data_IF_142114615508
#
_entry.id   IF_142114615508
#
_cell.length_a   1.000
_cell.length_b   1.000
_cell.length_c   1.000
_cell.angle_alpha   90.00
_cell.angle_beta   90.00
_cell.angle_gamma   90.00
#
_symmetry.space_group_name_H-M   'P 1'
#
loop_
_entity.id
_entity.type
_entity.pdbx_description
1 polymer ?
#
# COMPACT_ATOMS: atom_id res chain seq x y z
N UNK A 1 6.22 17.85 -9.43
CA UNK A 1 6.34 17.32 -8.38
C UNK A 1 7.79 17.12 -7.68
N UNK A 2 7.83 16.85 -6.58
CA UNK A 2 9.69 16.77 -6.60
C UNK A 2 9.31 14.86 -6.40
N UNK A 3 9.98 14.59 -7.62
CA UNK A 3 10.11 13.32 -8.27
C UNK A 3 11.72 12.47 -7.15
N UNK A 4 11.35 11.55 -6.59
CA UNK A 4 12.32 10.76 -5.79
C UNK A 4 12.98 11.57 -4.28
N UNK A 5 12.87 10.87 -3.37
CA UNK A 5 13.07 11.00 -1.67
C UNK A 5 12.30 9.81 -1.40
N UNK A 6 11.97 8.89 -0.91
CA UNK A 6 12.99 7.66 -0.90
C UNK A 6 12.88 6.11 -1.50
N UNK A 7 14.55 5.76 -1.43
CA UNK A 7 14.50 4.16 -1.60
C UNK A 7 14.17 3.57 -0.29
N UNK A 8 13.05 3.13 0.23
CA UNK A 8 12.77 2.39 1.25
C UNK A 8 14.12 1.98 2.52
N UNK A 9 14.31 2.34 3.82
CA UNK A 9 15.38 1.92 4.17
C UNK A 9 14.31 1.71 5.82
N UNK A 10 14.77 0.21 6.31
CA UNK A 10 15.13 -0.56 6.08
C UNK A 10 13.89 -1.37 4.68
N UNK A 11 15.02 -1.96 3.81
CA UNK A 11 14.10 -2.57 2.33
C UNK A 11 12.58 -3.28 2.60
N UNK A 12 11.59 -2.84 2.11
CA UNK A 12 10.60 -3.22 2.19
C UNK A 12 10.47 -5.28 1.82
N UNK A 13 9.47 -6.08 3.08
CA UNK A 13 10.34 -7.36 3.63
C UNK A 13 9.37 -8.03 2.03
N UNK A 14 9.69 -9.11 1.34
CA UNK A 14 9.48 -9.82 0.27
C UNK A 14 7.98 -10.42 0.45
N UNK A 15 7.66 -10.54 2.09
CA UNK A 15 6.41 -10.65 2.46
C UNK A 15 5.09 -9.73 2.67
N UNK A 16 5.60 -8.28 2.11
CA UNK A 16 4.26 -7.51 1.99
C UNK A 16 4.21 -6.98 0.31
N UNK A 17 4.78 -8.18 -0.56
CA UNK A 17 4.64 -8.01 -1.67
C UNK A 17 3.07 -8.39 -2.06
N UNK A 18 2.46 -9.16 -1.59
CA UNK A 18 1.32 -9.71 -1.72
C UNK A 18 0.22 -8.78 -1.06
N UNK A 19 -0.12 -7.93 -0.05
CA UNK A 19 -0.42 -7.65 0.60
C UNK A 19 -0.87 -5.48 -0.60
N UNK A 20 0.57 -5.59 -0.72
CA UNK A 20 0.72 -4.44 -1.76
C UNK A 20 -0.25 -4.54 -3.16
N UNK A 21 0.28 -5.96 -3.67
CA UNK A 21 -0.94 -6.06 -4.98
C UNK A 21 -2.01 -6.08 -4.61
N UNK A 22 -3.19 -6.89 -3.36
CA UNK A 22 -4.03 -6.57 -2.62
C UNK A 22 -4.77 -5.65 -2.77
N UNK A 23 -3.91 -4.43 -2.20
CA UNK A 23 -4.00 -3.23 -2.01
C UNK A 23 -4.42 -2.47 -3.82
N UNK A 24 -3.60 -2.33 -4.62
CA UNK A 24 -3.47 -1.91 -5.56
C UNK A 24 -4.83 -2.53 -6.26
N UNK A 25 -5.01 -3.95 -6.30
CA UNK A 25 -6.26 -4.34 -6.97
C UNK A 25 -8.00 -3.81 -5.99
N UNK A 26 -7.63 -3.61 -5.03
CA UNK A 26 -8.55 -3.28 -4.45
C UNK A 26 -9.08 -1.91 -4.71
N UNK A 27 -8.20 -0.94 -4.74
CA UNK A 27 -8.76 0.26 -5.38
C UNK A 27 -8.82 0.41 -6.75
N UNK A 28 -7.85 -0.13 -8.03
CA UNK A 28 -8.31 -0.43 -9.35
C UNK A 28 -9.25 -0.76 -9.73
N UNK A 29 -9.32 -2.08 -9.17
CA UNK A 29 -10.65 -3.05 -9.94
C UNK A 29 -12.12 -2.37 -9.11
N UNK A 30 -12.03 -2.21 -7.41
CA UNK A 30 -12.97 -1.73 -6.49
C UNK A 30 -13.20 -1.10 -6.24
N UNK A 31 -12.73 0.09 -6.20
CA UNK A 31 -12.77 1.77 -5.76
C UNK A 31 -12.57 1.74 -4.26
N UNK A 32 -12.10 0.63 -3.50
CA UNK A 32 -12.00 0.02 -1.96
C UNK A 32 -11.06 0.85 -1.22
N UNK A 33 -11.32 2.00 -0.98
CA UNK A 33 -9.71 2.18 -0.37
C UNK A 33 -9.80 2.23 0.81
N UNK A 34 -10.74 1.75 2.20
CA UNK A 34 -10.50 1.50 3.22
C UNK A 34 -10.54 -0.16 3.47
N UNK A 35 -10.51 -1.06 2.44
CA UNK A 35 -10.21 -2.11 2.47
C UNK A 35 -9.38 -2.84 3.15
N UNK A 36 -9.81 -3.48 4.71
CA UNK A 36 -8.26 -4.09 5.57
C UNK A 36 -8.27 -5.34 4.81
N UNK A 37 -7.14 -5.09 4.81
CA UNK A 37 -6.22 -6.16 4.48
C UNK A 37 -4.84 -6.63 5.29
N UNK A 38 -5.26 -8.12 5.39
CA UNK A 38 -4.08 -8.46 6.64
C UNK A 38 -2.32 -8.77 6.20
N UNK A 39 -1.98 -8.26 7.06
CA UNK A 39 -0.67 -8.46 7.51
C UNK A 39 -0.06 -9.25 7.41
N UNK A 40 1.20 -9.55 6.96
CA UNK A 40 2.03 -10.89 7.18
C UNK A 40 2.53 -10.80 8.40
N UNK A 41 3.03 -12.02 9.33
CA UNK A 41 3.34 -12.28 10.52
C UNK A 41 4.00 -11.97 11.24
N UNK A 42 4.23 -10.95 11.97
CA UNK A 42 5.17 -10.13 12.41
C UNK A 42 5.28 -8.91 12.20
N UNK A 43 4.13 -8.43 11.10
CA UNK A 43 4.19 -7.15 10.48
C UNK A 43 2.75 -6.38 11.18
N UNK A 44 3.05 -5.76 12.05
CA UNK A 44 1.44 -4.76 12.32
C UNK A 44 1.13 -3.41 11.61
N UNK A 45 -0.12 -2.90 11.54
CA UNK A 45 0.47 -1.58 11.18
C UNK A 45 -0.48 -1.06 12.19
N UNK A 46 0.21 0.45 13.27
CA UNK A 46 -0.34 1.03 14.29
C UNK A 46 -0.88 -0.44 15.14
N UNK A 47 -0.14 -1.60 15.39
CA UNK A 47 -0.68 -2.54 16.48
C UNK A 47 -2.06 -3.67 16.15
N UNK A 48 -2.14 -3.26 14.91
CA UNK A 48 -3.44 -4.23 14.16
C UNK A 48 -2.58 -5.03 13.21
N UNK A 49 -3.37 -6.48 12.89
CA UNK A 49 -2.64 -7.52 11.80
C UNK A 49 -3.55 -6.84 10.92
N UNK A 50 -4.21 -6.08 10.43
CA UNK A 50 -4.41 -5.48 9.49
C UNK A 50 -4.37 -4.33 8.93
N UNK A 51 -4.58 -3.68 7.90
CA UNK A 51 -4.66 -2.57 7.19
C UNK A 51 -5.07 -2.15 6.07
N UNK A 52 -5.41 -0.75 5.91
CA UNK A 52 -6.66 -0.23 4.82
C UNK A 52 -5.33 0.05 4.16
N UNK A 53 -6.24 -0.36 2.33
CA UNK A 53 -5.78 -0.68 1.40
C UNK A 53 -4.63 1.19 1.06
N UNK A 54 -5.70 2.45 1.06
CA UNK A 54 -4.81 3.57 1.15
C UNK A 54 -3.65 3.49 2.19
N UNK A 55 -3.62 3.08 3.38
CA UNK A 55 -2.19 3.00 4.39
C UNK A 55 -1.07 2.03 3.74
N UNK A 56 -1.06 1.01 2.74
CA UNK A 56 -0.32 0.30 2.20
C UNK A 56 -0.02 0.86 1.25
N UNK A 57 -0.69 1.53 0.06
CA UNK A 57 -0.44 2.62 -0.94
C UNK A 57 0.45 3.93 -0.62
N UNK A 58 0.08 4.55 0.19
CA UNK A 58 0.98 5.28 0.87
C UNK A 58 2.51 5.06 1.49
N UNK A 59 2.26 3.79 2.07
CA UNK A 59 3.90 3.94 3.10
C UNK A 59 4.25 2.94 1.95
N UNK A 60 3.84 2.48 1.17
CA UNK A 60 4.64 1.72 0.09
C UNK A 60 4.87 2.50 -1.43
N UNK A 61 4.77 3.73 -1.39
CA UNK A 61 4.22 4.67 -2.82
C UNK A 61 4.38 4.00 -3.80
N UNK A 62 2.72 3.52 -4.06
CA UNK A 62 2.06 2.30 -4.94
C UNK A 62 1.48 3.52 -5.77
N UNK A 63 1.68 4.91 -5.87
CA UNK A 63 0.86 5.75 -6.03
C UNK A 63 0.70 5.67 -7.91
N UNK A 64 2.45 5.32 -8.46
CA UNK A 64 2.43 5.21 -9.75
C UNK A 64 1.61 4.28 -10.47
N UNK A 65 1.00 2.98 -9.68
CA UNK A 65 -0.16 1.90 -10.23
C UNK A 65 -1.54 2.14 -10.14
N UNK A 66 -1.77 3.73 -9.30
CA UNK A 66 -3.00 3.60 -8.69
C UNK A 66 -3.86 4.78 -10.49
N UNK A 67 -4.71 4.04 -11.12
CA UNK A 67 -5.15 4.39 -12.60
C UNK A 67 -6.22 5.75 -12.46
N UNK A 68 -6.73 5.42 -11.06
CA UNK A 68 -7.75 6.86 -10.70
C UNK A 68 -7.22 8.13 -10.31
N UNK A 69 -6.16 8.28 -10.13
CA UNK A 69 -5.78 9.01 -9.07
C UNK A 69 -5.35 10.50 -10.02
N UNK A 70 -6.26 11.02 -10.54
CA UNK A 70 -6.18 12.42 -11.44
C UNK A 70 -5.47 13.10 -10.35
N UNK A 71 -4.67 14.05 -10.72
CA UNK A 71 -3.98 14.77 -10.14
C UNK A 71 -5.11 16.14 -10.25
N UNK A 72 -5.77 16.17 -9.17
CA UNK A 72 -6.39 18.10 -9.39
C UNK A 72 -5.47 18.91 -9.11
#
# INVERSE_FOLDING_TARGET
GIHLRANHYPPVPKSMVAPCIEAIDAVNDLGLWDLEIPMPEGITYKGLTTAPAWAIIEQHHLDAWIIGREEY
#
